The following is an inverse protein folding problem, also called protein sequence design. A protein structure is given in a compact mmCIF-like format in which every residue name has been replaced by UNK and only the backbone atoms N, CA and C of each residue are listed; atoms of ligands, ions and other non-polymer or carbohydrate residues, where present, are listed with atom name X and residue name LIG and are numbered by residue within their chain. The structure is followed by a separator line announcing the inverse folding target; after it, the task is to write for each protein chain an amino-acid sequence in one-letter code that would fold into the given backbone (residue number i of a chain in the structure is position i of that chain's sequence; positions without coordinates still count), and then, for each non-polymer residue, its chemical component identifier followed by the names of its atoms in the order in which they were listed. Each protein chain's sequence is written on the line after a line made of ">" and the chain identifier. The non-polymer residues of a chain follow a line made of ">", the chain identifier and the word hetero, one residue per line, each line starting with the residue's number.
data_IF_531544575995
#
_entry.id   IF_531544575995
#
_cell.length_a   1.000
_cell.length_b   1.000
_cell.length_c   1.000
_cell.angle_alpha   90.00
_cell.angle_beta   90.00
_cell.angle_gamma   90.00
#
_symmetry.space_group_name_H-M   'P 1'
#
loop_
_entity.id
_entity.type
_entity.pdbx_description
1 polymer ?
#
# COMPACT_ATOMS: atom_id res chain seq x y z
N UNK A 1 -1.57 -3.06 -18.43
CA UNK A 1 -0.77 -2.21 -18.28
C UNK A 1 -2.07 -1.71 -16.84
N UNK A 2 -1.10 -1.48 -15.91
CA UNK A 2 -2.12 -0.93 -14.31
C UNK A 2 -1.63 0.59 -14.56
N UNK A 3 -3.06 0.99 -14.29
CA UNK A 3 -3.59 2.17 -14.54
C UNK A 3 -3.62 3.30 -12.74
N UNK A 4 -2.65 4.51 -13.39
CA UNK A 4 -2.53 5.27 -12.46
C UNK A 4 -4.14 5.79 -12.07
N UNK A 5 -4.33 6.09 -10.71
CA UNK A 5 -5.40 6.97 -10.25
C UNK A 5 -5.03 7.63 -9.28
N UNK A 6 -5.32 9.01 -9.46
CA UNK A 6 -5.57 9.92 -8.18
C UNK A 6 -6.80 10.21 -7.44
N UNK A 7 -6.07 10.27 -6.04
CA UNK A 7 -7.15 10.65 -4.79
C UNK A 7 -6.96 11.88 -4.92
N UNK A 8 -8.45 12.56 -4.46
CA UNK A 8 -8.17 14.56 -4.01
C UNK A 8 -8.98 13.57 -2.76
N UNK A 9 -8.06 14.24 -1.49
CA UNK A 9 -8.58 14.28 -0.02
C UNK A 9 -8.27 15.17 0.90
N UNK A 10 -8.83 16.58 0.21
CA UNK A 10 -8.54 17.97 0.53
C UNK A 10 -7.32 18.36 1.26
N UNK A 11 -6.23 17.56 0.44
CA UNK A 11 -5.36 18.79 0.38
C UNK A 11 -4.63 18.85 -0.63
N UNK A 12 -3.44 20.06 -0.51
CA UNK A 12 -3.09 20.90 -2.06
C UNK A 12 -2.65 20.21 -3.21
N UNK A 13 -2.40 18.76 -2.50
CA UNK A 13 -2.21 17.72 -4.32
C UNK A 13 -2.66 16.63 -3.97
N UNK A 14 -3.23 16.13 -4.77
CA UNK A 14 -3.77 14.72 -5.28
C UNK A 14 -2.83 13.13 -4.67
N UNK A 15 -3.18 12.11 -4.31
CA UNK A 15 -2.33 11.82 -4.14
C UNK A 15 -2.57 10.58 -5.26
N UNK A 16 -1.26 10.27 -5.60
CA UNK A 16 -1.47 9.43 -7.12
C UNK A 16 -0.90 8.10 -6.44
N UNK A 17 -1.90 7.07 -7.01
CA UNK A 17 -1.85 5.63 -6.90
C UNK A 17 -1.54 5.22 -7.80
N UNK A 18 -1.23 3.88 -7.76
CA UNK A 18 -0.90 2.50 -8.97
C UNK A 18 -0.97 1.03 -8.25
N UNK A 19 -1.62 0.08 -9.34
CA UNK A 19 -2.00 -1.38 -8.74
C UNK A 19 -0.28 -1.64 -8.66
N UNK A 20 -0.27 -2.41 -7.19
CA UNK A 20 0.71 -3.17 -6.93
C UNK A 20 0.53 -4.63 -7.34
N UNK A 21 1.57 -4.87 -8.12
CA UNK A 21 1.30 -6.38 -9.08
C UNK A 21 2.30 -7.16 -8.80
N UNK A 22 2.12 -8.20 -8.22
CA UNK A 22 3.24 -9.42 -7.72
C UNK A 22 3.55 -9.94 -8.85
N UNK A 23 4.61 -9.66 -9.45
CA UNK A 23 4.92 -10.20 -10.84
C UNK A 23 6.38 -11.24 -10.84
N UNK A 24 7.17 -10.53 -8.91
CA UNK A 24 8.17 -11.35 -9.07
C UNK A 24 8.68 -11.53 -7.30
N UNK A 25 9.36 -12.50 -7.39
CA UNK A 25 9.42 -12.98 -5.59
C UNK A 25 10.10 -11.55 -5.00
N UNK A 26 10.47 -10.78 -5.59
CA UNK A 26 11.46 -9.24 -4.66
C UNK A 26 10.17 -8.58 -4.38
N UNK A 27 8.75 -8.51 -5.31
CA UNK A 27 7.48 -7.79 -4.89
C UNK A 27 6.80 -8.39 -4.25
N UNK A 28 7.16 -9.77 -3.97
CA UNK A 28 6.27 -10.30 -2.73
C UNK A 28 7.11 -10.15 -1.44
N UNK A 29 8.33 -10.30 -1.34
CA UNK A 29 8.65 -10.36 -0.33
C UNK A 29 8.99 -9.09 0.38
N UNK A 30 8.85 -7.64 -0.70
CA UNK A 30 8.67 -6.16 -0.10
C UNK A 30 7.03 -5.91 0.00
N UNK A 31 6.06 -6.94 -0.51
CA UNK A 31 4.74 -6.59 0.09
C UNK A 31 4.87 -7.15 1.31
N UNK A 32 5.43 -8.63 1.99
CA UNK A 32 4.89 -8.94 3.09
C UNK A 32 5.68 -8.15 4.02
N UNK A 33 7.11 -7.31 4.07
CA UNK A 33 7.86 -6.34 4.53
C UNK A 33 7.09 -4.93 5.26
N UNK A 34 5.99 -4.38 3.76
CA UNK A 34 5.10 -3.74 3.95
C UNK A 34 4.07 -3.98 4.82
N UNK A 35 3.61 -4.89 5.11
CA UNK A 35 2.49 -5.89 6.48
C UNK A 35 3.10 -5.78 7.55
N UNK A 36 4.41 -6.28 7.58
CA UNK A 36 5.20 -6.40 9.04
C UNK A 36 5.22 -5.03 9.08
N UNK A 37 5.46 -3.90 8.53
CA UNK A 37 5.88 -2.93 9.41
C UNK A 37 3.89 -1.48 9.68
N UNK A 38 3.32 -1.86 8.59
CA UNK A 38 2.08 -1.74 9.09
C UNK A 38 1.77 -2.69 10.24
N UNK A 39 1.74 -3.92 10.79
CA UNK A 39 0.84 -4.24 11.87
C UNK A 39 1.46 -4.35 13.36
N UNK A 40 2.79 -4.04 12.74
CA UNK A 40 3.93 -3.32 13.73
C UNK A 40 4.00 -1.78 14.57
N UNK A 41 3.76 -0.74 13.57
CA UNK A 41 3.23 0.78 13.64
C UNK A 41 1.94 1.26 13.50
N UNK A 42 1.23 0.62 12.71
CA UNK A 42 0.14 0.90 12.57
C UNK A 42 -1.15 0.82 13.61
N UNK A 43 -1.52 1.53 14.75
CA UNK A 43 -2.73 1.37 15.09
C UNK A 43 -4.00 1.27 14.81
N UNK A 44 -4.49 0.40 14.72
CA UNK A 44 -5.54 -0.14 13.56
C UNK A 44 -7.05 0.24 14.10
N UNK A 45 -7.02 0.43 15.42
CA UNK A 45 -8.36 0.75 16.41
C UNK A 45 -7.96 2.63 16.39
N UNK A 46 -7.24 2.96 16.20
CA UNK A 46 -7.08 4.71 15.53
C UNK A 46 -7.59 4.80 14.31
N UNK A 47 -7.01 3.83 13.19
CA UNK A 47 -7.16 4.38 11.83
C UNK A 47 -8.81 3.85 11.57
N UNK A 48 -9.92 3.27 12.11
CA UNK A 48 -10.96 3.09 11.79
C UNK A 48 -11.91 4.42 12.38
N UNK A 49 -11.16 5.33 13.54
CA UNK A 49 -12.01 6.39 13.45
C UNK A 49 -11.09 7.67 12.97
N UNK A 50 -10.26 7.38 11.96
CA UNK A 50 -9.62 8.78 11.17
C UNK A 50 -10.69 8.77 9.99
N UNK A 51 -10.53 10.40 9.62
CA UNK A 51 -11.76 10.68 8.88
C UNK A 51 -10.77 10.72 7.27
N UNK A 52 -11.40 10.66 6.13
CA UNK A 52 -10.67 10.58 4.51
C UNK A 52 -9.43 10.92 4.67
N UNK A 53 -9.32 12.64 5.18
CA UNK A 53 -8.06 13.04 4.62
C UNK A 53 -6.59 12.54 5.73
N UNK A 54 -7.08 12.44 7.33
CA UNK A 54 -6.71 11.86 7.84
C UNK A 54 -5.69 10.67 7.82
N UNK A 55 -6.48 9.23 6.82
CA UNK A 55 -6.41 8.34 6.64
C UNK A 55 -5.14 8.65 5.51
N UNK A 56 -5.61 9.17 4.77
CA UNK A 56 -4.93 9.13 3.15
C UNK A 56 -3.38 9.44 3.87
N UNK A 57 -3.21 10.58 4.94
CA UNK A 57 -2.40 11.39 5.26
C UNK A 57 -1.36 10.46 6.06
N UNK A 58 -1.77 9.39 6.59
CA UNK A 58 -1.39 8.29 6.97
C UNK A 58 -0.57 7.38 6.30
N UNK A 59 -0.99 7.48 4.76
CA UNK A 59 -1.09 6.22 4.35
C UNK A 59 0.55 7.11 3.13
N UNK A 60 0.37 8.18 3.42
CA UNK A 60 1.66 8.91 2.36
C UNK A 60 2.56 9.43 3.24
N UNK A 61 2.61 9.46 4.61
CA UNK A 61 3.61 8.76 5.68
C UNK A 61 4.43 7.82 5.44
N UNK A 62 3.87 7.11 5.70
CA UNK A 62 3.91 5.20 5.64
C UNK A 62 4.79 4.97 4.21
N UNK A 63 4.15 5.47 3.43
CA UNK A 63 4.71 5.09 1.43
C UNK A 63 6.53 6.30 1.95
N UNK A 64 5.83 7.15 2.43
CA UNK A 64 7.62 8.36 2.51
C UNK A 64 8.45 7.46 3.18
N UNK A 65 8.02 7.47 4.33
CA UNK A 65 9.07 6.24 5.29
C UNK A 65 10.00 5.14 4.99
N UNK A 66 8.65 3.93 4.21
CA UNK A 66 9.13 2.95 3.59
C UNK A 66 9.89 3.28 2.43
N UNK A 67 9.59 4.26 1.72
CA UNK A 67 10.77 4.30 0.68
C UNK A 67 11.92 4.75 1.27
N UNK A 68 11.81 5.31 2.08
CA UNK A 68 13.33 5.75 2.81
C UNK A 68 13.78 4.22 3.51
N UNK A 69 13.22 3.39 3.78
CA UNK A 69 13.81 2.58 4.27
C UNK A 69 14.76 1.83 3.53
N UNK A 70 13.93 1.60 2.44
CA UNK A 70 14.09 0.58 1.38
C UNK A 70 14.59 1.36 0.43
N UNK A 71 14.06 2.14 -0.09
CA UNK A 71 14.79 2.46 -1.25
C UNK A 71 14.22 1.83 -3.17
N UNK A 72 12.94 1.55 -2.72
CA UNK A 72 12.24 0.23 -3.57
C UNK A 72 12.07 0.63 -5.00
N UNK A 73 12.05 1.74 -5.06
CA UNK A 73 12.03 2.53 -6.81
C UNK A 73 13.76 2.44 -7.21
N UNK A 74 14.78 2.45 -6.61
CA UNK A 74 16.09 2.07 -7.61
C UNK A 74 16.23 0.67 -7.44
N UNK A 75 15.94 -0.10 -6.45
CA UNK A 75 16.49 -1.60 -5.83
C UNK A 75 15.41 -2.56 -6.95
N UNK A 76 14.01 -1.94 -7.10
CA UNK A 76 13.36 -2.71 -6.77
C UNK A 76 12.27 -1.96 -8.31
N UNK A 77 11.83 -1.61 -8.68
CA UNK A 77 11.26 -0.65 -9.79
C UNK A 77 10.31 -0.37 -8.89
N UNK A 78 9.90 -0.32 -8.31
CA UNK A 78 8.56 -0.48 -7.19
C UNK A 78 8.36 1.06 -7.16
N UNK A 79 7.39 1.73 -7.68
CA UNK A 79 7.05 2.64 -7.30
C UNK A 79 6.68 3.74 -6.31
N UNK A 80 6.45 4.50 -5.56
CA UNK A 80 5.93 5.23 -4.43
C UNK A 80 4.64 5.22 -4.81
N UNK A 81 3.47 5.08 -5.92
CA UNK A 81 2.34 4.82 -6.18
C UNK A 81 2.09 3.66 -5.96
N UNK A 82 2.46 2.41 -5.89
CA UNK A 82 2.18 1.00 -5.91
C UNK A 82 2.92 0.96 -4.30
N UNK A 83 4.04 1.56 -3.65
CA UNK A 83 3.60 1.16 -2.18
C UNK A 83 2.97 1.94 -1.40
N UNK A 84 2.08 2.71 -1.80
CA UNK A 84 1.15 3.82 -1.25
C UNK A 84 -0.25 2.63 -1.25
N UNK A 85 -0.22 2.03 -2.65
CA UNK A 85 -1.71 0.86 -3.05
C UNK A 85 -1.35 -0.17 -1.89
N UNK A 86 -0.10 -0.78 -1.79
CA UNK A 86 0.21 -1.88 -0.85
C UNK A 86 -0.31 -1.31 0.56
N UNK A 87 0.40 0.01 1.45
CA UNK A 87 0.41 0.46 2.63
C UNK A 87 -1.38 0.00 2.93
N UNK A 88 -2.60 0.91 1.34
CA UNK A 88 -4.20 0.55 1.80
C UNK A 88 -4.56 -0.48 1.80
N UNK A 89 -3.87 -1.59 1.24
CA UNK A 89 -4.22 -3.07 1.40
C UNK A 89 -4.00 -3.38 2.20
N UNK A 90 -3.12 -3.60 3.22
CA UNK A 90 -2.58 -4.30 4.46
C UNK A 90 -3.82 -3.52 5.68
N UNK A 91 -3.97 -2.15 5.62
CA UNK A 91 -4.39 -1.86 6.56
C UNK A 91 -6.02 -2.02 6.46
N UNK A 92 -6.41 -2.17 5.51
CA UNK A 92 -7.68 -2.61 4.89
C UNK A 92 -7.71 -4.25 5.55
N UNK A 93 -7.00 -5.09 5.26
CA UNK A 93 -6.87 -6.44 5.35
C UNK A 93 -6.51 -6.64 6.86
N UNK A 94 -6.25 -6.02 7.73
CA UNK A 94 -5.96 -6.21 8.60
C UNK A 94 -7.36 -5.98 9.82
N UNK A 95 -7.59 -4.24 9.18
CA UNK A 95 -8.99 -3.71 9.91
C UNK A 95 -10.62 -4.50 9.58
N UNK A 96 -10.55 -5.28 8.38
CA UNK A 96 -11.46 -6.26 7.73
C UNK A 96 -11.24 -7.68 8.56
N UNK A 97 -10.54 -7.51 9.35
CA UNK A 97 -10.39 -9.14 9.93
C UNK A 97 -9.76 -10.48 9.33
N UNK A 98 -9.47 -10.07 8.12
CA UNK A 98 -9.29 -10.94 6.61
C UNK A 98 -8.09 -12.13 6.99
N UNK A 99 -8.46 -12.81 8.04
CA UNK A 99 -7.02 -14.07 8.16
C UNK A 99 -6.83 -14.32 6.73
N UNK A 100 -5.24 -14.34 6.57
CA UNK A 100 -4.86 -14.64 5.28
C UNK A 100 -5.76 -15.65 4.97
N UNK A 101 -5.99 -15.54 4.13
CA UNK A 101 -7.55 -16.54 3.12
C UNK A 101 -8.10 -16.43 1.88
N UNK A 102 -7.27 -15.46 1.38
CA UNK A 102 -8.24 -15.63 0.06
C UNK A 102 -7.05 -14.16 -1.28
N UNK A 103 -6.46 -15.36 -1.81
CA UNK A 103 -5.63 -14.90 -3.18
C UNK A 103 -6.60 -14.50 -4.87
N UNK A 104 -7.28 -13.70 -4.08
CA UNK A 104 -8.37 -13.40 -5.50
C UNK A 104 -8.31 -11.64 -5.50
N UNK A 105 -7.29 -11.40 -5.72
CA UNK A 105 -7.08 -10.23 -6.64
C UNK A 105 -6.13 -9.94 -7.44
N UNK A 106 -4.90 -10.91 -7.56
CA UNK A 106 -3.85 -10.94 -8.36
C UNK A 106 -3.96 -11.79 -9.68
N UNK A 107 -5.05 -12.18 -10.31
CA UNK A 107 -5.18 -13.14 -11.46
C UNK A 107 -4.15 -12.38 -12.59
N UNK A 108 -3.34 -13.33 -12.77
CA UNK A 108 -2.48 -13.21 -14.24
C UNK A 108 -3.68 -14.24 -15.09
N UNK A 109 -3.95 -12.95 -15.83
CA UNK A 109 -4.26 -13.31 -17.15
C UNK A 109 -3.29 -13.37 -17.87
N UNK A 110 -2.13 -13.96 -18.54
CA UNK A 110 -1.52 -14.76 -19.71
C UNK A 110 -2.55 -14.97 -20.80
N UNK A 111 -2.64 -14.54 -21.97
CA UNK A 111 -2.78 -15.09 -22.61
C UNK A 111 -1.77 -14.35 -24.22
#
# INVERSE_FOLDING_TARGET
>A
MTEEFEIDYGARRPLTFRHYVIDSEVKEWFLDAVGQYVAGHINIETVIKMDRAQFYRLVEKSAILLCRIYSPTAKYGITKAEVRSAVVYWIRSISEGTQCGEREQYRCDGD
#
